data_IF_328720735472
#
_entry.id   IF_328720735472
#
_cell.length_a   1.000
_cell.length_b   1.000
_cell.length_c   1.000
_cell.angle_alpha   90.00
_cell.angle_beta   90.00
_cell.angle_gamma   90.00
#
_symmetry.space_group_name_H-M   'P 1'
#
loop_
_entity.id
_entity.type
_entity.pdbx_description
1 polymer ?
#
# COMPACT_ATOMS: atom_id res chain seq x y z
N UNK A 1 21.08 16.37 20.43
CA UNK A 1 19.95 16.34 20.09
C UNK A 1 19.75 14.46 19.66
N UNK A 2 18.97 13.76 20.58
CA UNK A 2 19.15 12.75 20.98
C UNK A 2 17.86 11.48 21.12
N UNK A 3 16.81 12.31 20.34
CA UNK A 3 14.99 11.65 20.57
C UNK A 3 14.18 12.10 19.64
N UNK A 4 14.57 12.61 18.39
CA UNK A 4 13.54 12.32 17.21
C UNK A 4 12.87 11.16 16.70
N UNK A 5 13.72 9.72 16.45
CA UNK A 5 12.95 8.94 16.71
C UNK A 5 11.79 8.04 17.52
N UNK A 6 10.58 8.74 17.77
CA UNK A 6 9.40 8.10 18.78
C UNK A 6 9.33 7.19 17.71
N UNK A 7 8.12 6.59 18.29
CA UNK A 7 7.17 5.46 17.24
C UNK A 7 6.44 6.17 16.40
N UNK A 8 6.18 7.04 16.44
CA UNK A 8 5.32 8.36 15.47
C UNK A 8 5.80 8.27 14.11
N UNK A 9 7.20 8.63 14.28
CA UNK A 9 8.16 8.53 12.79
C UNK A 9 8.20 7.43 12.31
N UNK A 10 8.08 6.41 13.08
CA UNK A 10 8.14 4.86 12.29
C UNK A 10 7.08 4.53 11.69
N UNK A 11 5.62 5.10 12.21
CA UNK A 11 4.59 4.64 12.03
C UNK A 11 4.28 5.36 10.58
N UNK A 12 5.06 6.81 10.72
CA UNK A 12 4.80 7.96 9.80
C UNK A 12 5.68 7.34 8.29
N UNK A 13 6.77 6.84 8.47
CA UNK A 13 7.87 6.25 6.93
C UNK A 13 7.27 4.81 6.85
N UNK A 14 6.57 4.16 7.75
CA UNK A 14 6.44 3.23 7.24
C UNK A 14 4.66 2.89 6.79
N UNK A 15 3.67 3.25 6.67
CA UNK A 15 2.81 3.81 5.89
C UNK A 15 2.64 3.90 4.63
N UNK A 16 3.60 4.88 4.07
CA UNK A 16 3.71 5.12 2.18
C UNK A 16 4.59 4.18 1.93
N UNK A 17 5.45 3.37 2.44
CA UNK A 17 6.18 2.11 2.34
C UNK A 17 5.32 0.99 2.61
N UNK A 18 4.38 0.71 3.06
CA UNK A 18 3.38 -0.55 3.15
C UNK A 18 2.39 -0.29 1.43
N UNK A 19 1.96 0.75 1.18
CA UNK A 19 1.28 1.58 -0.10
C UNK A 19 2.10 0.59 -0.90
N UNK A 20 2.97 1.28 -0.81
CA UNK A 20 4.36 0.97 -2.30
C UNK A 20 3.87 -0.69 -2.62
N UNK A 21 4.45 -1.21 -1.16
CA UNK A 21 4.53 -2.84 -1.62
C UNK A 21 3.32 -3.69 -1.93
N UNK A 22 1.91 -3.64 -0.91
CA UNK A 22 0.70 -3.86 -1.49
C UNK A 22 0.18 -3.65 -2.55
N UNK A 23 0.54 -2.28 -3.21
CA UNK A 23 -0.21 -1.83 -4.16
C UNK A 23 0.51 -2.56 -5.60
N UNK A 24 2.07 -2.64 -5.21
CA UNK A 24 2.91 -3.67 -6.30
C UNK A 24 2.44 -5.16 -6.39
N UNK A 25 2.24 -5.65 -5.27
CA UNK A 25 1.33 -6.64 -4.87
C UNK A 25 0.18 -6.94 -5.63
N UNK A 26 -0.72 -6.21 -5.70
CA UNK A 26 -2.00 -6.38 -6.08
C UNK A 26 -1.55 -5.99 -8.00
N UNK A 27 -1.11 -5.06 -8.28
CA UNK A 27 -0.23 -4.77 -9.61
C UNK A 27 -0.14 -6.21 -10.44
N UNK A 28 0.94 -6.99 -9.51
CA UNK A 28 1.98 -7.41 -10.16
C UNK A 28 0.51 -9.10 -10.27
N UNK A 29 -0.47 -9.27 -9.29
CA UNK A 29 -1.58 -10.31 -9.49
C UNK A 29 -2.44 -9.73 -10.41
N UNK A 30 -3.04 -8.92 -10.73
CA UNK A 30 -3.39 -8.12 -11.64
C UNK A 30 -3.13 -8.17 -12.82
N UNK A 31 -1.48 -8.22 -13.48
CA UNK A 31 -0.85 -8.17 -14.29
C UNK A 31 -1.15 -9.67 -14.86
N UNK A 32 -0.96 -10.42 -14.09
CA UNK A 32 -0.69 -11.88 -14.36
C UNK A 32 -2.40 -12.54 -14.35
N UNK A 33 -3.37 -12.22 -13.71
CA UNK A 33 -4.64 -12.38 -14.30
C UNK A 33 -5.33 -11.73 -15.27
N UNK A 34 -4.55 -10.67 -16.22
CA UNK A 34 -4.87 -9.95 -17.46
C UNK A 34 -3.75 -10.97 -18.64
N UNK A 35 -2.68 -10.95 -17.66
CA UNK A 35 -2.28 -11.51 -19.24
C UNK A 35 -0.60 -10.20 -19.55
N UNK A 36 -0.87 -9.15 -18.70
CA UNK A 36 0.53 -8.27 -18.55
C UNK A 36 1.39 -8.42 -18.66
N UNK A 37 2.23 -9.56 -18.82
CA UNK A 37 3.20 -10.04 -18.77
C UNK A 37 4.73 -8.90 -18.31
N UNK A 38 4.31 -7.90 -20.06
CA UNK A 38 5.46 -6.70 -20.04
C UNK A 38 5.12 -5.79 -18.28
N UNK A 39 4.90 -6.25 -17.70
CA UNK A 39 4.61 -5.35 -16.64
C UNK A 39 5.33 -5.50 -15.09
N UNK A 40 5.65 -7.14 -15.54
CA UNK A 40 6.02 -8.20 -14.20
C UNK A 40 7.30 -7.80 -14.29
N UNK A 41 8.21 -7.91 -14.83
CA UNK A 41 9.73 -7.64 -14.08
C UNK A 41 10.31 -6.59 -13.78
N UNK A 42 9.31 -5.01 -14.08
CA UNK A 42 9.54 -3.84 -13.34
C UNK A 42 9.03 -4.03 -12.36
N UNK A 43 7.48 -3.87 -12.58
CA UNK A 43 6.76 -4.50 -10.56
C UNK A 43 7.78 -5.08 -9.93
N UNK A 44 8.49 -6.46 -10.11
CA UNK A 44 9.39 -7.14 -9.24
C UNK A 44 10.45 -6.24 -8.68
N UNK A 45 10.89 -5.07 -9.78
CA UNK A 45 11.99 -4.44 -8.96
C UNK A 45 11.55 -3.28 -8.04
N UNK A 46 10.04 -2.79 -8.30
CA UNK A 46 9.58 -1.79 -7.20
C UNK A 46 9.54 -2.74 -6.00
N UNK A 47 8.52 -3.83 -6.19
CA UNK A 47 8.52 -4.79 -4.93
C UNK A 47 9.44 -4.97 -4.39
N UNK A 48 10.91 -5.42 -4.91
CA UNK A 48 12.28 -5.84 -4.13
C UNK A 48 12.69 -4.50 -3.72
N UNK A 49 12.88 -3.07 -4.41
CA UNK A 49 13.30 -1.88 -3.57
C UNK A 49 12.33 -1.30 -2.58
N UNK A 50 11.23 -1.85 -2.65
CA UNK A 50 10.30 -1.52 -1.26
C UNK A 50 10.34 -2.59 -0.13
N UNK A 51 11.02 -3.61 -0.18
CA UNK A 51 11.32 -4.87 0.71
C UNK A 51 12.38 -4.45 1.11
N UNK A 52 13.54 -4.07 0.22
CA UNK A 52 14.55 -3.40 0.17
C UNK A 52 14.78 -1.99 1.57
N UNK A 53 13.80 -1.61 1.29
CA UNK A 53 13.20 -0.05 2.09
C UNK A 53 12.64 -0.38 3.39
N UNK A 54 11.76 -1.21 3.37
CA UNK A 54 11.16 -2.07 4.72
C UNK A 54 12.45 -2.24 5.60
N UNK A 55 13.77 -3.21 5.54
CA UNK A 55 14.55 -3.64 6.29
C UNK A 55 15.51 -2.35 6.40
N UNK A 56 15.93 -1.56 5.61
CA UNK A 56 16.28 -0.49 6.21
C UNK A 56 15.62 0.90 7.15
N UNK A 57 14.34 0.97 7.16
CA UNK A 57 13.18 1.59 7.89
C UNK A 57 13.38 0.52 9.07
N UNK A 58 13.34 -0.69 9.11
CA UNK A 58 13.10 -1.45 10.27
C UNK A 58 14.52 -1.23 11.04
N UNK A 59 15.73 -1.08 10.54
CA UNK A 59 17.26 -0.92 11.47
C UNK A 59 17.51 0.24 11.62
N UNK A 60 17.15 1.30 10.87
CA UNK A 60 16.48 2.76 11.47
C UNK A 60 15.41 2.26 12.48
N UNK A 61 15.06 3.03 13.28
CA UNK A 61 13.76 3.15 14.22
C UNK A 61 14.49 1.77 15.70
N UNK A 62 15.22 0.64 15.28
CA UNK A 62 15.91 0.17 16.17
C UNK A 62 17.06 0.71 17.13
N UNK A 63 16.97 1.13 18.46
CA UNK A 63 17.79 2.00 18.60
C UNK A 63 19.46 0.97 18.75
N UNK A 64 19.65 -0.19 18.86
CA UNK A 64 20.87 -0.96 19.02
C UNK A 64 21.48 -1.11 17.56
N UNK A 65 20.65 -1.18 16.59
CA UNK A 65 21.48 -0.96 15.22
C UNK A 65 21.55 0.70 14.61
N UNK A 66 21.00 1.61 15.37
CA UNK A 66 21.65 2.77 14.71
C UNK A 66 23.12 3.74 15.33
N UNK A 67 23.54 2.47 16.19
CA UNK A 67 24.45 2.72 17.04
C UNK A 67 25.64 2.84 15.74
N UNK A 68 25.82 2.07 14.81
CA UNK A 68 26.61 1.57 13.91
C UNK A 68 26.72 2.48 12.30
N UNK A 69 25.58 3.16 11.82
CA UNK A 69 25.24 3.56 10.55
C UNK A 69 25.59 5.24 10.80
N UNK A 70 26.95 5.36 9.80
CA UNK A 70 27.01 6.58 9.53
C UNK A 70 25.81 7.56 8.95
N UNK A 71 25.11 8.35 9.37
CA UNK A 71 24.21 9.49 8.95
C UNK A 71 23.98 10.01 7.34
N UNK A 72 25.43 9.95 6.54
CA UNK A 72 25.38 9.83 5.24
C UNK A 72 25.69 9.00 4.64
N UNK A 73 25.83 7.62 4.97
CA UNK A 73 25.40 5.91 4.40
C UNK A 73 23.69 5.82 4.45
N UNK A 74 23.33 5.78 5.65
CA UNK A 74 21.72 5.74 5.79
C UNK A 74 20.59 6.78 4.87
N UNK A 75 21.47 7.46 4.53
CA UNK A 75 20.72 8.85 3.56
C UNK A 75 20.76 8.22 1.91
N UNK A 76 21.44 7.89 1.42
CA UNK A 76 22.00 7.26 -0.10
C UNK A 76 21.35 5.73 0.54
N UNK A 77 21.62 4.79 1.03
CA UNK A 77 20.99 3.78 1.34
C UNK A 77 19.36 3.60 0.99
N UNK A 78 18.94 4.99 1.88
CA UNK A 78 17.24 5.06 1.29
C UNK A 78 16.78 5.87 -0.07
N UNK A 79 17.87 6.59 -0.68
CA UNK A 79 17.52 7.81 -1.36
C UNK A 79 17.13 6.65 -2.36
N UNK A 80 18.32 5.88 -3.13
CA UNK A 80 18.91 4.92 -4.05
C UNK A 80 17.24 3.95 -4.28
N UNK A 81 17.08 2.80 -3.49
CA UNK A 81 16.01 2.05 -3.43
C UNK A 81 14.21 2.80 -3.76
N UNK A 82 14.61 4.03 -3.03
CA UNK A 82 13.35 5.11 -3.18
C UNK A 82 13.33 5.79 -4.35
N UNK A 83 14.40 6.09 -5.47
CA UNK A 83 14.58 6.67 -6.63
C UNK A 83 14.45 5.77 -7.93
N UNK A 84 14.75 4.14 -7.21
CA UNK A 84 14.31 3.37 -8.58
C UNK A 84 13.00 3.07 -8.09
N UNK A 85 11.97 3.02 -7.17
CA UNK A 85 10.30 3.24 -6.91
C UNK A 85 10.05 3.50 -7.89
N UNK A 86 10.11 5.41 -7.75
CA UNK A 86 9.53 6.93 -8.35
C UNK A 86 9.70 6.37 -9.66
N UNK A 87 11.28 6.05 -10.21
CA UNK A 87 11.49 6.00 -11.64
C UNK A 87 11.15 4.70 -12.17
N UNK A 88 10.59 3.53 -11.95
CA UNK A 88 10.11 3.10 -12.40
C UNK A 88 8.33 2.64 -12.41
N UNK A 89 7.84 3.50 -11.47
CA UNK A 89 6.77 3.60 -11.64
C UNK A 89 5.66 4.67 -12.32
N UNK A 90 6.94 5.91 -12.15
CA UNK A 90 6.05 6.79 -13.10
C UNK A 90 6.62 6.27 -14.82
N UNK A 91 7.42 5.50 -15.01
CA UNK A 91 7.59 4.79 -16.07
C UNK A 91 6.43 3.81 -16.50
N UNK A 92 6.13 2.76 -15.94
CA UNK A 92 4.91 1.92 -16.03
C UNK A 92 3.74 2.59 -16.33
N UNK A 93 3.60 3.62 -15.05
CA UNK A 93 2.33 4.33 -15.41
C UNK A 93 1.99 4.73 -16.99
N UNK A 94 2.96 5.08 -17.83
CA UNK A 94 2.97 6.08 -18.55
C UNK A 94 2.59 4.64 -19.82
N UNK A 95 3.67 4.02 -19.74
CA UNK A 95 2.97 2.73 -20.61
C UNK A 95 1.58 1.87 -20.60
N UNK A 96 1.52 1.92 -19.37
CA UNK A 96 -0.39 1.73 -18.87
C UNK A 96 -1.53 2.15 -19.46
N UNK A 97 -1.03 3.94 -19.70
CA UNK A 97 -1.64 4.58 -19.96
C UNK A 97 -1.69 4.77 -21.68
N UNK A 98 -0.18 4.71 -22.10
CA UNK A 98 -0.13 4.79 -23.92
C UNK A 98 -1.05 3.14 -24.47
N UNK A 99 -0.85 1.88 -23.43
CA UNK A 99 -1.84 0.85 -23.80
C UNK A 99 -3.41 0.68 -23.23
N UNK A 100 -3.65 1.96 -22.76
CA UNK A 100 -5.23 2.04 -22.64
C UNK A 100 -5.69 1.46 -21.19
N UNK A 101 -4.90 1.53 -20.33
CA UNK A 101 -4.52 0.44 -18.98
C UNK A 101 -4.81 1.19 -17.81
N UNK A 102 -6.10 1.89 -18.03
CA UNK A 102 -6.44 3.61 -16.92
C UNK A 102 -6.02 3.25 -15.32
N UNK A 103 -7.33 1.94 -15.21
CA UNK A 103 -7.38 1.50 -14.26
C UNK A 103 -5.14 0.95 -13.48
N UNK A 104 -5.01 0.23 -14.38
CA UNK A 104 -3.77 -0.57 -13.57
C UNK A 104 -2.99 0.93 -14.23
N UNK A 105 -2.74 2.64 -14.34
CA UNK A 105 -2.05 3.50 -14.37
C UNK A 105 -2.28 4.14 -12.80
N UNK A 106 -3.86 4.24 -12.97
CA UNK A 106 -3.96 4.79 -12.02
C UNK A 106 -3.63 4.13 -10.36
N UNK A 107 -3.36 2.70 -10.43
CA UNK A 107 -2.90 2.46 -9.45
C UNK A 107 -1.22 2.66 -9.28
N UNK A 108 -0.27 2.53 -10.20
CA UNK A 108 1.09 2.90 -10.54
C UNK A 108 0.96 4.22 -9.82
N UNK A 109 0.33 5.20 -10.12
CA UNK A 109 0.21 6.62 -9.50
C UNK A 109 0.06 6.57 -8.05
N UNK A 110 -0.52 5.39 -7.64
CA UNK A 110 -0.83 5.71 -5.63
C UNK A 110 0.68 5.22 -5.91
N UNK A 111 1.50 3.69 -6.21
CA UNK A 111 2.40 3.63 -5.68
C UNK A 111 3.57 5.05 -6.01
N UNK A 112 3.72 5.32 -6.66
CA UNK A 112 4.59 6.59 -7.55
C UNK A 112 4.26 8.04 -6.31
N UNK A 113 3.19 8.37 -6.30
CA UNK A 113 2.58 9.03 -5.15
C UNK A 113 2.78 8.59 -3.49
N UNK A 114 2.77 7.44 -2.99
CA UNK A 114 3.60 6.96 -1.72
C UNK A 114 4.91 6.87 -1.56
N UNK A 115 5.97 6.87 -2.76
CA UNK A 115 7.01 6.75 -2.96
C UNK A 115 7.94 8.22 -2.82
N UNK A 116 7.07 9.02 -3.46
CA UNK A 116 7.75 10.75 -3.06
C UNK A 116 7.09 11.21 -2.05
N UNK A 117 5.90 10.77 -1.18
CA UNK A 117 5.41 11.08 0.48
C UNK A 117 6.55 10.65 1.22
N UNK A 118 6.93 9.12 1.08
CA UNK A 118 8.01 9.10 1.64
C UNK A 118 9.72 9.85 1.45
N UNK A 119 9.45 10.02 0.30
CA UNK A 119 10.90 10.62 -0.19
C UNK A 119 10.64 11.88 0.73
N UNK A 120 9.87 12.92 0.71
CA UNK A 120 9.09 13.69 1.50
C UNK A 120 9.60 13.93 3.15
N UNK A 121 8.97 12.58 3.61
CA UNK A 121 9.38 12.52 5.12
C UNK A 121 10.49 12.35 5.53
N UNK A 122 11.96 11.58 4.63
CA UNK A 122 12.83 11.69 4.35
C UNK A 122 13.73 12.39 4.53
N UNK A 123 13.00 13.62 3.47
CA UNK A 123 14.42 15.09 3.32
C UNK A 123 13.64 15.98 4.72
N UNK A 124 12.40 15.83 5.21
CA UNK A 124 12.05 16.72 5.98
C UNK A 124 12.37 15.95 7.69
N UNK A 125 12.84 15.06 7.64
CA UNK A 125 13.00 15.21 8.72
C UNK A 125 14.81 14.56 8.82
N UNK A 126 15.38 14.60 7.52
CA UNK A 126 16.65 14.54 8.23
C UNK A 126 17.58 15.38 7.31
N UNK A 127 16.98 16.52 6.77
CA UNK A 127 17.37 17.43 5.88
C UNK A 127 18.34 18.44 6.83
N UNK A 128 18.92 18.27 7.56
CA UNK A 128 20.09 19.00 8.73
C UNK A 128 21.44 19.09 7.99
N UNK A 129 21.72 18.30 6.69
CA UNK A 129 22.67 17.82 6.64
C UNK A 129 23.23 17.89 5.24
N UNK A 130 23.40 19.31 4.64
CA UNK A 130 23.79 19.62 3.09
C UNK A 130 23.03 19.90 2.05
N UNK A 131 23.15 21.16 1.79
CA UNK A 131 23.06 22.53 0.79
C UNK A 131 24.07 22.34 0.47
N UNK A 132 24.61 21.19 -0.70
CA UNK A 132 25.48 21.38 -1.79
C UNK A 132 25.72 20.21 -2.47
N UNK A 133 25.81 20.51 -4.12
CA UNK A 133 26.17 19.78 -4.96
C UNK A 133 24.74 19.40 -5.83
N UNK A 134 24.39 20.25 -6.65
CA UNK A 134 24.49 20.21 -8.34
C UNK A 134 24.52 18.68 -8.86
N UNK A 135 23.10 19.49 -9.93
CA UNK A 135 22.97 18.25 -11.17
C UNK A 135 22.79 17.18 -10.90
N UNK A 136 20.97 16.53 -10.75
CA UNK A 136 20.59 16.03 -11.79
C UNK A 136 20.72 15.87 -13.31
N UNK A 137 21.69 15.57 -13.64
CA UNK A 137 21.82 15.56 -15.07
C UNK A 137 20.76 14.42 -15.57
N UNK A 138 19.37 14.81 -16.21
CA UNK A 138 18.63 13.48 -17.13
C UNK A 138 19.99 12.55 -17.57
N UNK A 139 20.18 11.79 -16.69
CA UNK A 139 20.93 10.64 -17.93
C UNK A 139 19.77 9.18 -17.53
N UNK A 140 18.98 8.80 -18.02
CA UNK A 140 18.25 8.09 -18.09
C UNK A 140 18.96 6.61 -19.41
N UNK A 141 18.97 5.98 -18.45
CA UNK A 141 19.82 4.76 -19.21
C UNK A 141 18.67 3.64 -19.27
N UNK A 142 17.78 3.96 -20.84
CA UNK A 142 16.79 2.91 -20.68
C UNK A 142 17.15 1.47 -21.15
N UNK A 143 17.04 0.53 -20.36
CA UNK A 143 17.85 -0.82 -20.58
C UNK A 143 16.57 -1.73 -22.03
N UNK A 144 17.97 -1.96 -22.81
CA UNK A 144 17.31 -2.04 -23.91
C UNK A 144 16.85 -3.18 -24.51
N UNK A 145 15.16 -3.04 -24.87
CA UNK A 145 14.47 -3.83 -25.31
C UNK A 145 14.84 -5.20 -25.78
N UNK A 146 14.81 -6.69 -25.29
CA UNK A 146 14.59 -8.11 -25.59
C UNK A 146 13.23 -8.12 -26.19
N UNK A 147 13.13 -8.36 -27.58
CA UNK A 147 12.18 -8.60 -28.26
C UNK A 147 12.04 -10.31 -28.33
N UNK A 148 10.71 -10.76 -27.77
CA UNK A 148 10.49 -12.18 -27.47
C UNK A 148 8.98 -12.24 -28.21
N UNK A 149 9.26 -13.18 -29.34
CA UNK A 149 8.52 -13.87 -30.74
C UNK A 149 6.76 -14.33 -30.37
N UNK A 150 5.92 -14.34 -31.20
CA UNK A 150 4.63 -14.39 -30.74
C UNK A 150 4.52 -15.94 -30.97
N UNK A 151 3.07 -16.38 -30.11
CA UNK A 151 2.54 -17.28 -30.79
C UNK A 151 1.10 -17.02 -30.42
N UNK A 152 0.36 -18.08 -31.40
CA UNK A 152 -1.15 -17.90 -30.92
C UNK A 152 -1.88 -18.27 -29.89
N UNK A 153 -3.10 -18.06 -30.14
CA UNK A 153 -4.31 -18.20 -28.50
C UNK A 153 -5.01 -19.18 -28.64
N UNK A 154 -5.08 -20.04 -27.66
CA UNK A 154 -6.01 -20.86 -27.12
C UNK A 154 -6.21 -21.97 -25.80
N UNK A 155 -6.72 -21.46 -24.59
CA UNK A 155 -7.10 -22.56 -23.91
C UNK A 155 -8.52 -22.09 -23.04
N UNK A 156 -9.47 -22.83 -23.22
CA UNK A 156 -10.76 -23.08 -22.65
C UNK A 156 -10.94 -23.38 -20.74
N UNK A 157 -11.77 -22.45 -20.48
CA UNK A 157 -12.79 -22.97 -19.26
C UNK A 157 -11.84 -23.30 -18.11
N UNK A 158 -12.67 -22.99 -17.14
CA UNK A 158 -13.41 -23.58 -16.39
C UNK A 158 -14.32 -22.55 -15.30
N UNK A 159 -15.70 -22.89 -15.46
CA UNK A 159 -16.65 -21.98 -15.08
C UNK A 159 -17.08 -23.27 -13.32
N UNK A 160 -16.88 -22.61 -12.23
CA UNK A 160 -17.18 -23.49 -11.55
C UNK A 160 -18.69 -22.67 -10.65
N UNK A 161 -19.63 -24.10 -10.93
CA UNK A 161 -20.91 -24.09 -10.63
C UNK A 161 -20.40 -24.56 -8.94
N UNK A 162 -20.91 -23.46 -8.31
CA UNK A 162 -20.95 -23.76 -6.73
C UNK A 162 -22.24 -23.11 -6.24
N UNK A 163 -22.78 -23.89 -5.74
CA UNK A 163 -24.47 -23.83 -5.09
C UNK A 163 -23.98 -22.41 -4.18
N UNK A 164 -25.01 -21.50 -4.08
CA UNK A 164 -24.86 -20.24 -3.25
C UNK A 164 -25.21 -20.42 -1.95
N UNK A 165 -24.07 -20.52 -1.19
CA UNK A 165 -23.68 -20.15 -0.48
C UNK A 165 -23.64 -18.34 -0.28
N UNK A 166 -24.68 -17.86 0.82
CA UNK A 166 -23.99 -16.13 0.38
C UNK A 166 -22.76 -15.63 1.09
N UNK A 167 -22.42 -14.82 0.20
CA UNK A 167 -20.92 -14.03 0.41
C UNK A 167 -21.11 -13.23 1.75
N UNK A 168 -20.33 -13.66 3.05
CA UNK A 168 -20.41 -13.04 4.20
C UNK A 168 -20.63 -11.65 4.10
N UNK A 169 -20.80 -10.76 4.55
CA UNK A 169 -20.61 -9.24 4.23
C UNK A 169 -19.98 -8.56 5.51
N UNK A 170 -18.88 -8.16 5.15
CA UNK A 170 -17.68 -7.29 5.75
C UNK A 170 -17.47 -5.93 5.66
N UNK A 171 -17.54 -5.39 7.05
CA UNK A 171 -17.26 -3.34 7.23
C UNK A 171 -15.84 -3.06 7.24
N UNK A 172 -15.17 -3.03 6.91
CA UNK A 172 -14.14 -1.94 6.86
C UNK A 172 -13.83 -0.99 7.33
N UNK A 173 -13.30 -0.08 8.10
CA UNK A 173 -13.24 1.24 8.66
C UNK A 173 -11.69 1.45 9.00
N UNK A 174 -10.95 2.28 8.19
CA UNK A 174 -9.90 2.60 8.38
C UNK A 174 -9.90 4.49 7.75
N UNK A 175 -9.24 5.28 8.21
CA UNK A 175 -9.31 6.93 8.31
C UNK A 175 -8.68 6.76 6.56
N UNK A 176 -6.94 6.10 6.53
CA UNK A 176 -6.32 5.89 5.43
C UNK A 176 -7.12 5.73 4.26
N UNK A 177 -7.56 6.42 3.32
CA UNK A 177 -7.78 5.29 1.71
C UNK A 177 -7.39 5.00 1.15
N UNK A 178 -6.13 4.37 1.26
CA UNK A 178 -5.02 3.40 0.80
C UNK A 178 -5.02 2.22 1.12
N UNK A 179 -5.40 2.21 2.78
CA UNK A 179 -5.12 1.17 3.15
C UNK A 179 -6.45 0.48 2.74
N UNK A 180 -7.67 1.58 3.57
CA UNK A 180 -9.08 0.96 3.10
C UNK A 180 -9.52 0.77 1.49
N UNK A 181 -8.97 1.07 0.63
CA UNK A 181 -8.91 0.71 -0.78
C UNK A 181 -8.24 -0.79 -1.02
N UNK A 182 -7.13 -0.98 -0.66
CA UNK A 182 -5.97 -2.48 -0.53
C UNK A 182 -6.73 -3.68 0.08
N UNK A 183 -7.63 -3.18 1.62
CA UNK A 183 -8.48 -4.14 2.33
C UNK A 183 -9.56 -4.55 1.54
N UNK A 184 -10.25 -3.65 1.11
CA UNK A 184 -10.87 -3.86 0.34
C UNK A 184 -11.59 -4.69 -0.45
N UNK A 185 -10.72 -4.13 -1.53
CA UNK A 185 -10.37 -4.88 -2.79
C UNK A 185 -10.00 -6.39 -2.43
N UNK A 186 -8.85 -6.51 -1.67
CA UNK A 186 -8.17 -8.22 -1.11
C UNK A 186 -9.14 -8.74 -0.92
N UNK A 187 -10.06 -8.34 0.02
CA UNK A 187 -11.51 -8.96 0.61
C UNK A 187 -12.77 -9.46 -0.62
N UNK A 188 -12.59 -8.34 -1.57
CA UNK A 188 -13.78 -8.69 -2.78
C UNK A 188 -12.85 -10.02 -3.35
N UNK A 189 -11.73 -9.93 -3.94
CA UNK A 189 -11.03 -10.99 -4.50
C UNK A 189 -11.14 -12.55 -3.84
N UNK A 190 -11.05 -12.05 -2.50
CA UNK A 190 -12.05 -14.14 -1.46
C UNK A 190 -12.94 -13.69 -1.80
N UNK A 191 -14.09 -13.13 -2.27
CA UNK A 191 -15.23 -13.26 -2.35
C UNK A 191 -16.34 -12.59 -1.66
N UNK A 192 -16.15 -12.44 -0.67
CA UNK A 192 -16.77 -11.34 0.17
C UNK A 192 -17.12 -10.07 -0.15
N UNK A 193 -18.76 -9.72 0.05
CA UNK A 193 -19.67 -8.45 0.02
C UNK A 193 -18.84 -7.15 1.18
N UNK A 194 -18.47 -6.66 0.65
CA UNK A 194 -17.54 -5.43 1.50
C UNK A 194 -18.07 -3.70 1.21
N UNK A 195 -18.37 -3.30 2.58
CA UNK A 195 -18.82 -1.62 2.59
C UNK A 195 -17.43 -1.02 3.38
N UNK A 196 -17.14 -0.15 3.10
CA UNK A 196 -15.78 0.60 3.76
C UNK A 196 -16.66 1.90 4.24
N UNK A 197 -16.12 2.41 5.54
CA UNK A 197 -16.56 3.67 5.87
C UNK A 197 -14.76 4.37 6.35
N UNK A 198 -14.40 5.41 6.18
CA UNK A 198 -13.52 6.54 6.37
C UNK A 198 -13.69 6.50 8.27
N UNK A 199 -14.07 6.35 8.83
CA UNK A 199 -14.39 6.80 10.49
C UNK A 199 -15.51 6.28 10.94
N UNK A 200 -15.35 6.27 12.37
CA UNK A 200 -16.22 5.41 13.38
C UNK A 200 -18.07 6.12 13.17
N UNK A 201 -18.09 7.26 12.94
CA UNK A 201 -19.08 7.88 12.96
C UNK A 201 -20.13 7.36 11.43
N UNK A 202 -19.29 7.24 10.64
CA UNK A 202 -19.44 6.52 9.30
C UNK A 202 -20.47 5.13 9.46
N UNK A 203 -19.50 4.05 10.09
CA UNK A 203 -18.99 2.80 10.49
C UNK A 203 -20.26 2.83 11.27
N UNK A 204 -20.62 3.51 12.17
CA UNK A 204 -21.89 3.08 13.14
C UNK A 204 -23.38 3.27 12.14
N UNK A 205 -23.24 4.18 11.45
CA UNK A 205 -23.80 4.42 10.55
C UNK A 205 -24.42 3.09 9.49
N UNK A 206 -23.63 2.66 9.07
CA UNK A 206 -23.49 1.78 8.42
C UNK A 206 -24.46 0.43 8.86
N UNK A 207 -23.41 0.28 9.61
CA UNK A 207 -23.87 -0.97 10.88
C UNK A 207 -24.87 -1.44 11.40
N UNK A 208 -26.04 0.28 11.68
CA UNK A 208 -27.08 0.64 12.05
C UNK A 208 -28.22 0.24 10.40
N UNK A 209 -27.60 0.74 9.72
CA UNK A 209 -28.73 0.41 8.28
C UNK A 209 -28.66 -1.19 7.71
N UNK A 210 -27.47 -1.82 7.99
CA UNK A 210 -27.24 -2.89 7.16
C UNK A 210 -27.01 -3.74 8.94
N UNK A 211 -26.52 -5.21 7.95
CA UNK A 211 -26.11 -6.54 8.92
C UNK A 211 -24.87 -6.90 8.07
N UNK A 212 -23.87 -6.67 9.02
CA UNK A 212 -22.34 -7.70 9.18
C UNK A 212 -22.44 -8.49 9.61
N UNK A 213 -21.62 -9.41 9.14
CA UNK A 213 -21.02 -10.83 9.62
C UNK A 213 -19.65 -10.74 10.28
N UNK A 214 -18.51 -9.84 10.22
CA UNK A 214 -17.28 -9.18 10.54
C UNK A 214 -16.85 -7.45 10.20
N UNK A 215 -16.68 -7.05 11.46
CA UNK A 215 -16.06 -5.81 11.42
C UNK A 215 -14.06 -5.49 11.37
N UNK A 216 -13.79 -4.93 10.83
CA UNK A 216 -12.27 -5.02 10.46
C UNK A 216 -11.67 -3.61 11.13
N UNK A 217 -11.50 -3.06 12.17
CA UNK A 217 -11.37 -1.85 12.49
C UNK A 217 -10.29 -0.86 12.92
N UNK A 218 -10.04 0.24 12.46
CA UNK A 218 -8.59 1.02 12.73
C UNK A 218 -8.88 1.52 14.41
N UNK A 219 -7.79 1.49 15.18
CA UNK A 219 -7.57 1.97 16.35
C UNK A 219 -7.41 3.50 16.10
N UNK A 220 -7.08 3.98 15.25
CA UNK A 220 -6.13 5.06 15.13
C UNK A 220 -7.12 6.28 14.16
N UNK A 221 -7.91 6.95 14.26
CA UNK A 221 -8.87 7.33 13.46
C UNK A 221 -9.49 8.84 14.21
N UNK A 222 -9.35 10.11 13.19
CA UNK A 222 -9.79 11.39 13.57
C UNK A 222 -11.41 11.35 13.78
N UNK A 223 -11.94 12.11 14.70
CA UNK A 223 -13.21 12.68 15.10
C UNK A 223 -13.84 11.52 16.21
N UNK A 224 -14.11 9.98 16.25
CA UNK A 224 -14.09 9.07 16.91
C UNK A 224 -13.04 7.60 16.50
N UNK A 225 -12.32 7.46 17.27
CA UNK A 225 -11.83 6.51 17.84
C UNK A 225 -12.33 4.99 17.57
N UNK A 226 -11.23 3.67 17.27
CA UNK A 226 -12.29 2.52 17.28
C UNK A 226 -12.63 1.70 18.99
N UNK A 227 -12.18 2.76 19.71
CA UNK A 227 -12.71 2.35 21.04
C UNK A 227 -13.49 2.94 20.97
N UNK A 228 -14.20 3.96 21.18
CA UNK A 228 -15.44 4.52 21.16
C UNK A 228 -16.40 3.74 20.25
N UNK A 229 -16.16 3.45 19.07
CA UNK A 229 -16.85 2.49 18.02
C UNK A 229 -17.28 1.27 18.41
N UNK A 230 -16.02 0.18 19.31
CA UNK A 230 -16.02 -0.74 20.13
C UNK A 230 -17.59 -0.15 21.18
N UNK A 231 -17.18 0.11 22.04
CA UNK A 231 -18.05 0.58 23.06
C UNK A 231 -19.61 1.18 22.84
N UNK A 232 -19.55 1.77 21.36
CA UNK A 232 -21.16 1.86 21.01
C UNK A 232 -21.68 0.28 20.71
N UNK A 233 -20.85 -0.66 19.50
CA UNK A 233 -21.43 -1.72 19.27
C UNK A 233 -21.65 -2.58 20.24
N UNK A 234 -20.78 -2.31 21.63
CA UNK A 234 -21.16 -3.53 22.73
C UNK A 234 -22.53 -2.55 23.46
N UNK A 235 -22.36 -1.49 23.47
CA UNK A 235 -23.83 -0.96 24.34
C UNK A 235 -25.19 -1.28 23.25
N UNK A 236 -25.29 -1.61 21.87
CA UNK A 236 -25.96 -2.06 21.28
C UNK A 236 -27.05 -3.12 20.72
N UNK A 237 -27.63 -3.64 21.74
CA UNK A 237 -27.61 -5.13 21.40
C UNK A 237 -28.00 -5.61 19.90
N UNK A 238 -28.30 -5.47 19.16
CA UNK A 238 -28.14 -5.67 17.86
C UNK A 238 -26.49 -5.98 17.33
N UNK A 239 -25.55 -5.18 17.68
CA UNK A 239 -24.40 -5.03 17.08
C UNK A 239 -23.63 -5.55 18.17
N UNK A 240 -23.67 -5.74 19.58
CA UNK A 240 -22.58 -6.39 20.45
C UNK A 240 -22.04 -7.71 19.85
N UNK A 241 -22.83 -8.46 19.11
CA UNK A 241 -22.20 -9.95 18.83
C UNK A 241 -21.31 -9.74 17.44
N UNK A 242 -21.64 -9.37 16.87
CA UNK A 242 -20.50 -8.92 15.54
C UNK A 242 -19.11 -8.77 15.97
N UNK A 243 -18.39 -10.20 15.27
CA UNK A 243 -17.23 -9.98 15.44
C UNK A 243 -16.30 -8.79 15.36
N UNK A 244 -14.96 -8.13 15.68
CA UNK A 244 -14.53 -7.36 15.49
C UNK A 244 -12.88 -7.77 15.53
N UNK A 245 -12.23 -7.76 14.21
CA UNK A 245 -10.75 -7.67 13.87
C UNK A 245 -9.91 -6.36 14.17
N UNK A 246 -9.20 -6.10 15.37
CA UNK A 246 -8.88 -4.80 15.04
C UNK A 246 -7.47 -4.45 14.33
N UNK A 247 -7.58 -3.73 14.05
CA UNK A 247 -6.70 -3.16 12.79
C UNK A 247 -5.18 -2.15 13.83
N UNK A 248 -4.07 -2.93 13.76
CA UNK A 248 -2.94 -1.63 14.57
C UNK A 248 -1.54 -2.23 13.44
N UNK A 249 -0.89 -1.27 13.44
CA UNK A 249 0.52 -0.99 12.72
C UNK A 249 1.18 -1.13 13.63
#
# INVERSE_FOLDING_TARGET
>A
MKNKFTGNLKHELRTPLNHIIGYCEMLMEQAQDDGLDIFIADLDRIHSAGEQLLGIIDDLCDPVAHRKMDEASMHHDVRTPLNQVIGYAEMLQEQAKDMGQDSFASDLQKVHTAARRLLDLIVQNFASIELNSEAVGSELIPPKHHQAFARDPAATQNKVVGTAVGTASLLVVDDNDLNRDMLTRRLERLGYDVSSAENGIEALKLLRAGSFDLLLLDIIMPVMDGFEVLEQLKAEPRLRDIPVIVLSA
#
